data_IF_094482060419
#
_entry.id   IF_094482060419
#
_cell.length_a   1.000
_cell.length_b   1.000
_cell.length_c   1.000
_cell.angle_alpha   90.00
_cell.angle_beta   90.00
_cell.angle_gamma   90.00
#
_symmetry.space_group_name_H-M   'P 1'
#
loop_
_entity.id
_entity.type
_entity.pdbx_description
1 polymer ?
#
# COMPACT_ATOMS: atom_id res chain seq x y z
N UNK A 1 0.48 -5.07 9.28
CA UNK A 1 0.33 -4.51 7.93
C UNK A 1 -0.89 -4.57 7.36
N UNK A 2 -1.81 -5.95 7.78
CA UNK A 2 -2.49 -6.69 6.82
C UNK A 2 -4.28 -5.58 7.42
N UNK A 3 -3.82 -5.27 8.19
CA UNK A 3 -4.97 -4.67 9.13
C UNK A 3 -5.32 -3.30 8.51
N UNK A 4 -4.42 -2.20 8.43
CA UNK A 4 -4.13 -1.34 7.47
C UNK A 4 -4.13 -1.59 5.75
N UNK A 5 -3.55 -2.10 5.94
CA UNK A 5 -4.40 -2.55 4.21
C UNK A 5 -5.85 -3.00 3.96
N UNK A 6 -6.39 -3.53 4.62
CA UNK A 6 -7.54 -4.27 5.04
C UNK A 6 -8.57 -2.87 5.28
N UNK A 7 -8.42 -2.27 5.76
CA UNK A 7 -8.90 -0.88 6.26
C UNK A 7 -9.54 -0.04 4.76
N UNK A 8 -8.24 0.06 4.26
CA UNK A 8 -8.19 0.55 2.67
C UNK A 8 -9.01 -0.33 1.60
N UNK A 9 -9.31 -1.41 1.60
CA UNK A 9 -9.84 -2.58 1.05
C UNK A 9 -11.28 -2.03 1.38
N UNK A 10 -11.69 -1.91 2.76
CA UNK A 10 -12.99 -1.61 3.49
C UNK A 10 -13.89 -0.92 2.81
N UNK A 11 -13.01 0.21 2.81
CA UNK A 11 -13.93 1.56 2.29
C UNK A 11 -14.11 1.11 0.38
N UNK A 12 -13.80 0.54 -0.38
CA UNK A 12 -13.88 0.63 -1.86
C UNK A 12 -15.44 -0.70 -1.61
N UNK A 13 -15.17 -1.74 -0.67
CA UNK A 13 -16.46 -3.09 0.02
C UNK A 13 -17.58 -2.84 -0.12
N UNK A 14 -17.36 -1.54 0.68
CA UNK A 14 -18.57 -0.75 1.37
C UNK A 14 -19.61 0.05 0.61
N UNK A 15 -18.74 0.17 -0.85
CA UNK A 15 -19.37 1.40 -1.54
C UNK A 15 -20.07 0.41 -2.71
N UNK A 16 -19.37 -0.73 -2.94
CA UNK A 16 -19.96 -1.75 -3.87
C UNK A 16 -21.53 -2.56 -3.44
N UNK A 17 -22.00 -2.59 -2.18
CA UNK A 17 -22.44 -2.90 -0.87
C UNK A 17 -23.50 -1.81 -0.68
N UNK A 18 -23.35 -0.77 -1.26
CA UNK A 18 -24.55 0.71 -1.16
C UNK A 18 -25.80 0.40 -2.17
N UNK A 19 -26.46 0.96 -1.71
CA UNK A 19 -27.84 0.52 -3.19
C UNK A 19 -27.17 1.60 -4.33
N UNK A 20 -26.72 0.98 -5.39
CA UNK A 20 -26.27 1.51 -6.34
C UNK A 20 -24.97 2.44 -6.65
N UNK A 21 -23.77 1.71 -6.95
CA UNK A 21 -22.74 2.41 -7.00
C UNK A 21 -23.32 3.13 -8.48
N UNK A 22 -23.55 4.68 -8.39
CA UNK A 22 -22.74 5.71 -9.90
C UNK A 22 -21.21 4.99 -9.72
N UNK A 23 -21.63 4.65 -11.51
CA UNK A 23 -19.91 4.43 -12.00
C UNK A 23 -19.15 5.41 -11.47
N UNK A 24 -19.36 6.63 -11.57
CA UNK A 24 -18.10 7.99 -11.86
C UNK A 24 -18.02 7.85 -10.16
N UNK A 25 -18.89 7.69 -9.54
CA UNK A 25 -18.11 7.39 -7.59
C UNK A 25 -17.57 6.25 -7.27
N UNK A 26 -17.46 5.05 -8.02
CA UNK A 26 -16.93 4.31 -7.96
C UNK A 26 -15.37 4.06 -8.73
N UNK A 27 -15.39 4.94 -9.93
CA UNK A 27 -13.99 5.35 -10.04
C UNK A 27 -13.30 6.21 -9.67
N UNK A 28 -13.50 7.09 -8.87
CA UNK A 28 -12.96 8.43 -8.01
C UNK A 28 -12.41 7.17 -6.98
N UNK A 29 -13.42 6.58 -6.30
CA UNK A 29 -12.90 5.54 -5.13
C UNK A 29 -11.89 4.48 -5.15
N UNK A 30 -12.04 4.09 -6.49
CA UNK A 30 -11.04 3.42 -6.63
C UNK A 30 -9.52 3.63 -7.42
N UNK A 31 -10.22 4.94 -8.03
CA UNK A 31 -8.33 5.83 -8.50
C UNK A 31 -7.79 6.23 -7.04
N UNK A 32 -8.39 6.71 -6.12
CA UNK A 32 -8.10 7.17 -4.71
C UNK A 32 -7.28 5.60 -4.07
N UNK A 33 -8.27 4.36 -3.98
CA UNK A 33 -7.24 3.49 -3.40
C UNK A 33 -6.02 2.89 -4.10
N UNK A 34 -6.13 2.87 -5.79
CA UNK A 34 -4.78 2.68 -6.65
C UNK A 34 -3.81 3.62 -6.04
N UNK A 35 -4.20 4.80 -5.70
CA UNK A 35 -2.90 5.35 -5.64
C UNK A 35 -2.61 5.73 -3.79
N UNK A 36 -3.33 5.10 -3.17
CA UNK A 36 -3.42 5.25 -1.89
C UNK A 36 -2.26 3.72 -1.39
N UNK A 37 -2.66 2.69 -2.22
CA UNK A 37 -1.51 1.32 -2.14
C UNK A 37 -0.30 2.02 -2.73
N UNK A 38 -0.35 2.62 -4.00
CA UNK A 38 0.56 2.84 -4.85
C UNK A 38 1.72 3.43 -3.72
N UNK A 39 1.51 4.63 -3.19
CA UNK A 39 2.47 5.36 -2.45
C UNK A 39 2.90 4.75 -1.38
N UNK A 40 2.77 3.44 -0.70
CA UNK A 40 3.23 2.66 0.38
C UNK A 40 4.07 1.99 0.24
N UNK A 41 4.95 1.80 -1.40
CA UNK A 41 6.12 0.74 -1.89
C UNK A 41 6.43 1.69 -3.11
N UNK A 42 5.95 2.63 -3.60
CA UNK A 42 6.32 3.06 -5.21
C UNK A 42 6.97 4.62 -4.94
N UNK A 43 7.57 5.01 -5.25
CA UNK A 43 8.38 6.78 -5.18
C UNK A 43 6.50 7.69 -5.55
N UNK A 44 6.67 8.48 -4.10
CA UNK A 44 5.54 9.46 -4.39
C UNK A 44 5.85 10.42 -5.30
N UNK A 45 6.37 10.76 -6.07
CA UNK A 45 6.80 11.50 -7.47
C UNK A 45 5.96 10.77 -8.62
N UNK A 46 6.18 9.58 -8.77
CA UNK A 46 5.98 8.67 -9.59
C UNK A 46 4.06 8.56 -9.60
N UNK A 47 3.90 8.17 -8.32
CA UNK A 47 2.68 8.01 -8.59
C UNK A 47 1.74 8.95 -8.46
N UNK A 48 2.44 10.89 -8.24
CA UNK A 48 1.19 11.72 -8.39
C UNK A 48 1.33 12.10 -9.72
N UNK A 49 2.55 11.98 -10.54
CA UNK A 49 2.71 12.22 -12.00
C UNK A 49 1.70 11.57 -12.84
N UNK A 50 1.73 9.90 -12.36
CA UNK A 50 0.97 9.18 -13.48
C UNK A 50 -0.32 8.62 -13.36
N UNK A 51 -1.00 8.23 -14.41
CA UNK A 51 -2.32 8.26 -14.61
C UNK A 51 -2.50 6.56 -13.58
N UNK A 52 -3.16 6.82 -12.59
CA UNK A 52 -3.67 5.65 -11.71
C UNK A 52 -3.99 4.23 -12.52
N UNK A 53 -4.49 4.13 -13.01
CA UNK A 53 -4.62 2.92 -13.72
C UNK A 53 -3.44 2.50 -15.13
N UNK A 54 -2.38 3.47 -15.25
CA UNK A 54 -1.17 2.74 -15.92
C UNK A 54 -0.24 2.73 -14.76
N UNK A 55 -0.18 2.66 -13.56
CA UNK A 55 0.74 2.64 -12.49
C UNK A 55 1.51 1.17 -12.92
N UNK A 56 2.74 1.24 -13.07
CA UNK A 56 3.30 -0.24 -13.41
C UNK A 56 3.69 -0.65 -12.05
N UNK A 57 2.75 -1.55 -11.24
CA UNK A 57 3.68 -1.85 -9.94
C UNK A 57 4.73 -3.11 -10.34
N UNK A 58 5.22 -3.18 -11.12
CA UNK A 58 6.52 -4.12 -11.58
C UNK A 58 7.59 -3.90 -11.98
N UNK A 59 7.77 -2.11 -12.32
CA UNK A 59 8.69 -1.77 -12.39
C UNK A 59 9.64 -1.06 -11.29
N UNK A 60 10.70 -2.13 -10.86
CA UNK A 60 11.65 -2.08 -9.83
C UNK A 60 11.84 -0.33 -9.32
N UNK A 61 12.47 0.26 -10.81
CA UNK A 61 13.11 1.38 -10.33
C UNK A 61 12.15 2.43 -9.83
N UNK A 62 11.01 2.53 -9.75
CA UNK A 62 9.90 3.24 -9.15
C UNK A 62 10.02 2.86 -7.33
N UNK A 63 10.47 1.54 -6.84
CA UNK A 63 10.06 0.88 -5.76
C UNK A 63 11.09 1.80 -5.04
N UNK A 64 10.17 2.02 -3.89
CA UNK A 64 11.08 2.35 -2.63
C UNK A 64 11.90 1.47 -1.57
N UNK A 65 12.84 2.71 -1.33
CA UNK A 65 14.03 1.13 -0.26
C UNK A 65 12.91 0.42 0.60
N UNK A 66 13.15 -1.23 0.69
CA UNK A 66 12.64 -1.59 1.83
C UNK A 66 12.03 -0.69 3.03
N UNK A 67 13.31 0.15 3.68
CA UNK A 67 12.66 0.36 4.99
C UNK A 67 12.13 1.88 4.71
N UNK A 68 11.97 2.43 4.01
CA UNK A 68 11.04 3.21 3.26
C UNK A 68 9.75 3.41 3.30
N UNK A 69 9.41 1.44 2.90
CA UNK A 69 7.93 0.96 2.86
C UNK A 69 6.78 1.34 3.78
N UNK A 70 6.06 2.08 3.55
CA UNK A 70 4.64 2.34 4.94
C UNK A 70 3.76 1.01 5.35
N UNK A 71 3.88 0.40 6.50
CA UNK A 71 3.21 -0.83 7.06
C UNK A 71 1.89 -0.18 7.88
N UNK A 72 1.45 0.51 7.67
CA UNK A 72 0.82 1.24 8.71
C UNK A 72 1.08 1.68 9.81
N UNK A 73 0.92 2.58 10.74
CA UNK A 73 1.26 2.92 12.11
C UNK A 73 1.35 2.32 12.91
N UNK A 74 0.18 1.05 13.32
CA UNK A 74 0.61 -0.18 13.87
C UNK A 74 1.70 -0.98 13.66
N UNK A 75 1.66 -1.43 12.35
CA UNK A 75 3.22 -1.87 12.16
C UNK A 75 4.34 -1.75 12.64
N UNK A 76 4.27 -0.13 12.02
CA UNK A 76 5.87 0.89 12.33
C UNK A 76 5.95 0.48 13.69
N UNK A 77 5.30 0.34 14.75
CA UNK A 77 5.38 0.35 16.18
C UNK A 77 6.24 -0.77 16.46
N UNK A 78 5.53 -1.85 16.05
CA UNK A 78 5.97 -3.50 16.61
C UNK A 78 7.39 -3.53 14.77
N UNK A 79 7.78 -3.06 14.65
CA UNK A 79 9.10 -3.55 13.64
C UNK A 79 9.80 -2.33 14.86
N UNK A 80 9.59 -1.15 15.22
CA UNK A 80 10.52 -0.41 16.17
C UNK A 80 11.11 -0.98 16.98
N UNK A 81 10.02 -1.96 17.51
CA UNK A 81 10.38 -2.95 18.90
C UNK A 81 11.45 -3.97 18.72
N UNK A 82 11.10 -4.70 17.22
CA UNK A 82 11.52 -5.77 16.89
C UNK A 82 12.96 -5.39 16.32
N UNK A 83 13.32 -4.33 15.96
CA UNK A 83 14.66 -3.37 15.54
C UNK A 83 15.49 -3.36 17.22
N UNK A 84 14.57 -2.71 17.93
CA UNK A 84 15.55 -2.89 19.64
C UNK A 84 15.73 -4.14 20.26
N UNK A 85 15.37 -4.72 19.96
CA UNK A 85 15.68 -6.53 20.06
C UNK A 85 16.62 -7.22 19.22
N UNK A 86 17.45 -6.30 18.09
CA UNK A 86 18.45 -6.92 17.24
C UNK A 86 18.01 -7.25 16.52
N UNK A 87 16.92 -7.95 15.80
CA UNK A 87 16.11 -8.81 15.17
C UNK A 87 15.53 -8.03 13.74
N UNK A 88 17.08 -8.00 13.11
CA UNK A 88 16.92 -7.03 11.68
C UNK A 88 16.87 -8.08 10.63
N UNK A 89 17.13 -9.19 10.51
CA UNK A 89 17.00 -10.04 9.38
C UNK A 89 15.03 -10.33 9.23
N UNK A 90 14.57 -10.20 10.49
CA UNK A 90 12.92 -10.73 10.86
C UNK A 90 12.14 -10.11 9.89
N UNK A 91 12.84 -8.19 10.47
CA UNK A 91 12.68 -7.32 9.94
C UNK A 91 12.45 -6.62 8.62
N UNK A 92 13.83 -7.21 7.87
CA UNK A 92 13.51 -7.10 6.36
C UNK A 92 12.54 -7.94 6.07
N UNK A 93 12.42 -9.32 6.36
CA UNK A 93 11.68 -10.44 5.66
C UNK A 93 10.30 -9.95 5.47
N UNK A 94 9.66 -9.29 6.75
CA UNK A 94 8.64 -8.12 6.48
C UNK A 94 8.22 -7.31 5.85
N UNK A 95 9.22 -6.81 5.35
CA UNK A 95 8.64 -5.64 4.63
C UNK A 95 9.39 -5.89 2.80
N UNK A 96 9.90 -7.32 2.53
CA UNK A 96 10.28 -7.99 1.41
C UNK A 96 9.03 -8.88 1.16
N UNK A 97 7.97 -9.02 2.18
CA UNK A 97 6.77 -9.98 1.85
C UNK A 97 5.61 -8.19 1.68
N UNK A 98 6.04 -7.70 2.39
CA UNK A 98 4.74 -6.64 2.26
C UNK A 98 4.91 -6.02 0.65
N UNK A 99 5.96 -5.76 0.53
CA UNK A 99 6.09 -5.46 -1.00
C UNK A 99 5.77 -6.60 -1.52
N UNK A 100 6.04 -7.50 -1.58
CA UNK A 100 5.51 -8.43 -2.60
C UNK A 100 4.21 -8.49 -2.41
N UNK A 101 3.43 -8.64 -1.19
CA UNK A 101 1.78 -8.21 -1.26
C UNK A 101 1.39 -7.30 -2.28
N UNK A 102 2.08 -6.27 -2.26
CA UNK A 102 1.44 -4.99 -3.12
C UNK A 102 1.43 -5.32 -4.61
N UNK A 103 2.52 -6.28 -4.90
CA UNK A 103 2.83 -6.54 -6.02
C UNK A 103 2.10 -7.62 -7.12
N UNK A 104 2.24 -8.41 -6.16
CA UNK A 104 1.11 -9.78 -6.59
C UNK A 104 -0.54 -9.18 -6.51
#
# INVERSE_FOLDING_TARGET
FLSYVLDLLTGLNLLFQSDGPVLARLKSEATKLLKDLAVNFLNVKYVKETDPWKIDFHEEKWHLPLDEIYLGMNAYEEVQEIKKEGKLEEVKLLYEHSQHFYIT
#
